data_IF_815858319949
#
_entry.id   IF_815858319949
#
_cell.length_a   1.000
_cell.length_b   1.000
_cell.length_c   1.000
_cell.angle_alpha   90.00
_cell.angle_beta   90.00
_cell.angle_gamma   90.00
#
_symmetry.space_group_name_H-M   'P 1'
#
loop_
_entity.id
_entity.type
_entity.pdbx_description
1 polymer ?
#
# COMPACT_ATOMS: atom_id res chain seq x y z
N UNK A 1 11.72 20.03 -23.52
CA UNK A 1 10.36 19.13 -24.35
C UNK A 1 10.15 18.39 -23.16
N UNK A 2 9.28 18.75 -22.65
CA UNK A 2 8.45 17.87 -21.23
C UNK A 2 8.52 16.26 -21.42
N UNK A 3 8.06 15.66 -23.03
CA UNK A 3 8.46 14.19 -22.84
C UNK A 3 9.52 13.69 -22.74
N UNK A 4 10.66 14.78 -23.21
CA UNK A 4 12.44 13.93 -22.74
C UNK A 4 12.64 13.78 -21.63
N UNK A 5 11.93 14.88 -20.25
CA UNK A 5 12.25 14.71 -19.25
C UNK A 5 11.42 13.95 -18.37
N UNK A 6 10.11 13.38 -18.46
CA UNK A 6 9.08 12.68 -18.14
C UNK A 6 9.64 11.54 -18.46
N UNK A 7 10.29 10.87 -19.97
CA UNK A 7 11.23 9.78 -20.21
C UNK A 7 12.12 9.21 -18.99
N UNK A 8 13.22 10.80 -18.79
CA UNK A 8 14.00 10.38 -17.63
C UNK A 8 13.88 10.27 -16.37
N UNK A 9 12.58 10.57 -16.21
CA UNK A 9 11.82 9.90 -14.75
C UNK A 9 11.62 8.62 -14.39
N UNK A 10 10.92 8.28 -16.12
CA UNK A 10 10.33 7.19 -15.90
C UNK A 10 11.25 6.05 -16.31
N UNK A 11 12.49 6.46 -16.54
CA UNK A 11 13.40 4.98 -16.22
C UNK A 11 14.14 5.14 -15.35
N UNK A 12 14.53 6.03 -14.78
CA UNK A 12 14.91 6.28 -13.33
C UNK A 12 14.27 5.75 -12.14
N UNK A 13 13.19 5.81 -11.92
CA UNK A 13 12.51 6.00 -11.19
C UNK A 13 11.99 4.79 -10.24
N UNK A 14 12.59 4.64 -9.12
CA UNK A 14 12.83 3.72 -8.17
C UNK A 14 11.64 3.58 -6.96
N UNK A 15 10.39 2.81 -6.87
CA UNK A 15 9.40 2.85 -5.98
C UNK A 15 8.96 1.40 -5.98
N UNK A 16 9.74 0.97 -4.59
CA UNK A 16 9.34 -0.35 -4.23
C UNK A 16 8.08 -0.56 -3.71
N UNK A 17 6.99 -1.56 -2.98
CA UNK A 17 6.45 -1.79 -2.25
C UNK A 17 6.87 -2.31 -0.99
N UNK A 18 7.41 -1.05 -0.17
CA UNK A 18 7.83 -1.30 0.97
C UNK A 18 7.40 -1.01 2.25
N UNK A 19 5.84 -0.82 1.96
CA UNK A 19 5.05 -1.02 3.43
C UNK A 19 4.48 -2.21 3.66
N UNK A 20 3.96 -2.96 4.93
CA UNK A 20 3.38 -4.28 5.20
C UNK A 20 2.01 -3.82 5.13
N UNK A 21 0.96 -4.43 5.01
CA UNK A 21 -0.28 -4.99 5.21
C UNK A 21 -0.69 -5.87 6.05
N UNK A 22 -0.61 -5.72 7.36
CA UNK A 22 -1.04 -6.78 7.89
C UNK A 22 -2.27 -7.79 8.05
N UNK A 23 -3.49 -6.73 7.56
CA UNK A 23 -4.73 -7.59 8.02
C UNK A 23 -4.33 -7.89 6.19
N UNK A 24 -3.96 -7.33 4.92
CA UNK A 24 -4.17 -7.81 3.38
C UNK A 24 -3.10 -9.36 3.26
N UNK A 25 -1.87 -9.34 4.17
CA UNK A 25 -0.67 -9.92 4.21
C UNK A 25 -0.24 -9.78 2.91
N UNK A 26 0.03 -8.39 2.32
CA UNK A 26 0.39 -8.05 1.05
C UNK A 26 1.67 -7.04 0.99
N UNK A 27 2.48 -6.43 0.58
CA UNK A 27 3.31 -5.65 0.62
C UNK A 27 2.59 -4.35 -0.52
N UNK A 28 2.67 -3.14 -0.44
CA UNK A 28 2.23 -2.02 -1.43
C UNK A 28 3.08 -0.73 -0.95
N UNK A 29 2.62 -0.11 -2.13
CA UNK A 29 3.40 1.65 -1.92
C UNK A 29 2.46 2.35 -1.35
N UNK A 30 2.85 3.16 -1.02
CA UNK A 30 1.40 4.47 -0.69
C UNK A 30 2.06 5.75 -2.24
N UNK A 31 1.15 6.55 -1.84
CA UNK A 31 1.19 7.67 -2.72
C UNK A 31 2.50 8.10 -2.16
N UNK A 32 2.85 8.69 -1.16
CA UNK A 32 3.99 9.30 -0.32
C UNK A 32 5.31 8.83 -0.58
N UNK A 33 5.30 7.17 -0.64
CA UNK A 33 6.61 6.43 -0.89
C UNK A 33 6.36 6.60 -2.68
N UNK A 34 5.65 6.63 -3.40
CA UNK A 34 5.96 7.38 -5.04
C UNK A 34 6.59 8.86 -4.87
N UNK A 35 6.12 9.99 -4.33
CA UNK A 35 6.44 10.70 -4.47
C UNK A 35 7.68 11.27 -3.82
N UNK A 36 7.99 10.54 -2.80
CA UNK A 36 9.74 10.94 -1.89
C UNK A 36 10.76 10.42 -3.20
N UNK A 37 10.19 9.23 -4.00
CA UNK A 37 11.12 9.03 -4.60
C UNK A 37 11.53 9.73 -6.38
N UNK A 38 10.42 10.25 -6.36
CA UNK A 38 9.79 11.54 -7.75
C UNK A 38 10.86 12.98 -7.07
N UNK A 39 10.76 13.08 -5.71
CA UNK A 39 11.42 14.59 -5.76
C UNK A 39 13.12 14.93 -6.03
N UNK A 40 14.00 13.47 -5.78
CA UNK A 40 15.47 13.70 -6.42
C UNK A 40 15.47 13.76 -8.01
N UNK A 41 14.80 13.16 -8.56
CA UNK A 41 14.49 13.13 -10.53
C UNK A 41 13.76 14.35 -11.11
N UNK A 42 12.63 14.68 -10.45
CA UNK A 42 11.96 16.05 -10.49
C UNK A 42 13.04 17.49 -10.45
N UNK A 43 14.19 17.44 -9.19
CA UNK A 43 15.28 18.18 -9.29
C UNK A 43 15.80 18.50 -10.49
N UNK A 44 16.73 16.83 -10.58
CA UNK A 44 17.44 17.15 -11.64
C UNK A 44 17.29 17.60 -12.98
N UNK A 45 15.45 17.21 -13.13
CA UNK A 45 14.82 17.65 -14.68
C UNK A 45 14.02 19.07 -14.71
N UNK A 46 14.63 19.84 -13.89
CA UNK A 46 14.08 20.79 -13.60
C UNK A 46 12.29 20.86 -13.78
N UNK A 47 11.65 19.93 -13.22
CA UNK A 47 10.22 19.46 -13.18
C UNK A 47 9.28 19.55 -11.65
N UNK A 48 8.12 19.75 -11.64
CA UNK A 48 7.51 19.42 -10.80
C UNK A 48 6.30 18.70 -10.91
N UNK A 49 5.44 18.34 -10.20
CA UNK A 49 4.32 17.31 -9.72
C UNK A 49 3.17 18.16 -9.27
N UNK A 50 2.31 18.57 -9.66
CA UNK A 50 1.19 18.95 -8.64
C UNK A 50 0.02 17.47 -9.15
N UNK A 51 -0.49 17.33 -7.57
CA UNK A 51 -1.80 16.12 -7.28
C UNK A 51 -3.40 17.46 -7.27
N UNK A 52 -4.36 16.88 -7.79
CA UNK A 52 -5.57 17.22 -7.33
C UNK A 52 -6.54 16.20 -7.22
N UNK A 53 -7.77 16.18 -6.84
CA UNK A 53 -8.71 15.54 -6.13
C UNK A 53 -10.02 16.28 -6.58
N UNK A 54 -10.99 15.26 -7.80
CA UNK A 54 -12.38 16.08 -7.33
C UNK A 54 -13.24 14.76 -7.10
N UNK A 55 -14.39 15.23 -6.84
CA UNK A 55 -15.19 13.45 -6.72
C UNK A 55 -16.24 13.66 -7.88
N UNK A 56 -16.41 12.70 -8.30
CA UNK A 56 -17.12 12.12 -9.98
C UNK A 56 -18.10 11.21 -9.37
N UNK A 57 -19.54 11.43 -9.58
CA UNK A 57 -20.61 10.97 -9.07
C UNK A 57 -21.26 10.29 -10.76
N UNK A 58 -20.78 8.84 -10.68
CA UNK A 58 -21.47 7.95 -11.99
C UNK A 58 -22.63 7.01 -11.75
N UNK A 59 -23.50 7.69 -11.84
CA UNK A 59 -24.91 6.84 -11.07
C UNK A 59 -25.31 6.87 -9.90
N UNK A 60 -25.03 5.91 -9.02
CA UNK A 60 -25.09 5.58 -7.79
C UNK A 60 -23.63 5.76 -7.39
N UNK A 61 -22.50 5.80 -8.21
CA UNK A 61 -21.21 5.24 -7.64
C UNK A 61 -20.57 6.92 -7.31
N UNK A 62 -20.64 7.18 -5.89
CA UNK A 62 -19.08 8.20 -5.81
C UNK A 62 -17.91 7.55 -5.93
N UNK A 63 -16.89 8.36 -7.08
CA UNK A 63 -16.02 8.36 -7.18
C UNK A 63 -14.89 9.26 -6.62
N UNK A 64 -14.03 9.17 -6.56
CA UNK A 64 -12.51 9.83 -6.16
C UNK A 64 -11.52 10.05 -7.31
N UNK A 65 -11.62 11.42 -8.40
CA UNK A 65 -10.57 10.97 -9.44
C UNK A 65 -9.87 11.87 -8.76
N UNK A 66 -8.65 11.24 -9.59
CA UNK A 66 -6.96 11.71 -8.80
C UNK A 66 -6.73 12.06 -10.65
N UNK A 67 -5.84 13.64 -10.42
CA UNK A 67 -4.91 14.00 -11.76
C UNK A 67 -3.68 14.59 -11.07
N UNK A 68 -2.91 13.70 -11.74
CA UNK A 68 -1.42 14.08 -11.60
C UNK A 68 -1.02 14.54 -12.89
N UNK A 69 0.01 15.83 -12.65
CA UNK A 69 0.15 16.73 -13.49
C UNK A 69 1.65 17.06 -13.66
N UNK A 70 2.64 15.89 -14.48
CA UNK A 70 3.73 16.64 -14.83
C UNK A 70 4.20 17.60 -15.73
N UNK A 71 5.26 18.72 -14.81
CA UNK A 71 5.56 20.23 -15.23
C UNK A 71 6.95 20.09 -15.63
N UNK A 72 7.14 21.16 -16.79
CA UNK A 72 8.91 21.31 -17.09
C UNK A 72 8.39 23.15 -16.70
N UNK A 73 8.86 23.09 -15.44
CA UNK A 73 9.23 24.31 -14.75
C UNK A 73 9.97 25.19 -15.48
N UNK A 74 10.47 24.75 -16.68
CA UNK A 74 11.45 26.16 -17.54
C UNK A 74 10.32 27.05 -18.61
N UNK A 75 9.62 25.74 -18.85
CA UNK A 75 8.98 26.16 -20.17
C UNK A 75 7.37 26.29 -20.22
N UNK A 76 6.66 25.56 -18.67
CA UNK A 76 5.38 25.37 -18.25
C UNK A 76 4.54 24.51 -19.37
N UNK A 77 5.13 23.35 -19.99
CA UNK A 77 4.67 22.55 -21.11
C UNK A 77 4.08 21.10 -19.99
N UNK A 78 3.36 20.69 -20.14
CA UNK A 78 2.68 19.85 -18.86
C UNK A 78 2.05 18.39 -19.80
N UNK A 79 2.30 17.70 -18.99
CA UNK A 79 1.54 15.86 -19.26
C UNK A 79 0.92 16.34 -18.09
N UNK A 80 -0.31 15.00 -18.47
CA UNK A 80 -1.68 14.72 -17.04
C UNK A 80 -2.25 13.36 -17.35
N UNK A 81 -2.29 12.64 -16.60
CA UNK A 81 -2.51 11.52 -16.43
C UNK A 81 -3.89 11.80 -15.34
N UNK A 82 -4.78 11.00 -15.41
CA UNK A 82 -6.14 11.01 -14.12
C UNK A 82 -6.17 9.47 -13.81
N UNK A 83 -6.64 9.15 -12.67
CA UNK A 83 -7.38 7.75 -12.65
C UNK A 83 -8.40 8.38 -11.55
N UNK A 84 -9.33 6.68 -11.14
CA UNK A 84 -10.40 6.66 -10.47
C UNK A 84 -10.16 5.94 -9.48
N UNK A 85 -10.64 6.00 -8.01
CA UNK A 85 -11.08 5.22 -7.14
C UNK A 85 -12.51 5.33 -6.75
N UNK A 86 -13.23 4.14 -6.24
CA UNK A 86 -14.77 3.88 -6.07
C UNK A 86 -14.48 4.28 -4.29
N UNK A 87 -15.37 5.14 -3.54
CA UNK A 87 -15.46 5.49 -2.26
C UNK A 87 -16.70 4.82 -2.12
N UNK A 88 -16.49 3.47 -1.31
CA UNK A 88 -17.21 2.42 -0.36
C UNK A 88 -18.25 3.05 0.01
N UNK A 89 -19.65 3.40 0.00
CA UNK A 89 -20.90 3.61 1.29
C UNK A 89 -20.65 3.28 2.20
N UNK A 90 -20.70 2.33 2.49
CA UNK A 90 -20.19 1.59 4.20
C UNK A 90 -19.10 0.89 4.31
N UNK A 91 -18.28 1.21 5.08
CA UNK A 91 -17.52 0.45 5.63
C UNK A 91 -17.42 0.37 7.74
N UNK A 92 -17.92 -0.69 8.55
CA UNK A 92 -18.26 -0.89 9.62
C UNK A 92 -17.41 -0.29 10.56
N UNK A 93 -16.06 -0.42 9.81
CA UNK A 93 -14.75 0.01 11.20
C UNK A 93 -14.41 1.22 10.45
N UNK A 94 -14.83 1.97 9.49
CA UNK A 94 -14.00 3.72 9.02
C UNK A 94 -15.05 4.65 9.54
N UNK A 95 -14.47 5.91 9.63
CA UNK A 95 -15.58 7.07 9.58
C UNK A 95 -15.28 7.69 8.26
N UNK A 96 -16.63 8.54 7.71
CA UNK A 96 -16.70 8.68 6.42
C UNK A 96 -15.62 9.22 5.90
N UNK A 97 -15.25 10.69 6.65
CA UNK A 97 -14.01 11.02 6.30
C UNK A 97 -12.62 10.41 5.82
N UNK A 98 -12.56 9.19 6.56
CA UNK A 98 -11.38 8.12 6.04
C UNK A 98 -11.43 7.16 5.49
N UNK A 99 -13.20 7.30 4.87
CA UNK A 99 -13.52 6.46 3.84
C UNK A 99 -12.83 7.06 1.99
N UNK A 100 -13.34 8.44 2.06
CA UNK A 100 -13.07 9.65 1.47
C UNK A 100 -11.12 9.97 0.91
N UNK A 101 -11.03 9.76 2.40
CA UNK A 101 -9.15 10.17 2.05
C UNK A 101 -8.63 8.79 1.50
N UNK A 102 -9.13 7.98 2.13
CA UNK A 102 -8.54 6.38 1.54
C UNK A 102 -8.76 6.04 -0.08
N UNK A 103 -9.58 6.57 -0.47
CA UNK A 103 -10.29 6.44 -1.85
C UNK A 103 -9.29 7.61 -2.55
N UNK A 104 -9.44 8.69 -2.12
CA UNK A 104 -8.18 9.50 -2.81
C UNK A 104 -6.82 9.29 -2.31
N UNK A 105 -6.18 8.63 -2.12
CA UNK A 105 -5.06 8.08 -1.67
C UNK A 105 -4.42 6.85 -2.99
N UNK A 106 -5.64 6.04 -3.52
CA UNK A 106 -5.96 5.11 -4.13
C UNK A 106 -6.27 5.80 -5.74
N UNK A 107 -6.60 6.46 -5.61
CA UNK A 107 -6.78 7.51 -7.01
C UNK A 107 -5.35 7.92 -7.49
N UNK A 108 -4.70 8.44 -6.28
CA UNK A 108 -3.61 9.68 -6.43
C UNK A 108 -2.31 8.28 -6.98
N UNK A 109 -2.64 7.22 -5.86
CA UNK A 109 -1.41 6.26 -6.71
C UNK A 109 -1.63 5.80 -7.91
N UNK A 110 -3.01 5.96 -8.82
CA UNK A 110 -3.09 4.84 -9.93
C UNK A 110 -2.94 5.88 -10.84
N UNK A 111 -3.04 7.37 -10.80
CA UNK A 111 -2.61 8.96 -11.89
C UNK A 111 -1.46 8.35 -11.36
N UNK A 112 -0.35 8.59 -10.77
CA UNK A 112 0.90 8.44 -10.58
C UNK A 112 1.52 7.05 -11.08
N UNK A 113 1.06 6.12 -11.09
CA UNK A 113 1.29 5.18 -11.68
C UNK A 113 1.44 5.29 -13.07
N UNK A 114 0.23 5.34 -13.75
CA UNK A 114 0.34 5.71 -14.99
C UNK A 114 0.77 6.87 -15.80
N UNK A 115 1.18 7.89 -15.31
CA UNK A 115 1.74 9.40 -15.41
C UNK A 115 3.64 8.31 -15.74
N UNK A 116 3.96 7.46 -14.23
CA UNK A 116 5.49 7.31 -14.31
C UNK A 116 5.62 5.66 -14.84
N UNK A 117 4.44 4.98 -15.58
CA UNK A 117 4.79 3.50 -15.84
C UNK A 117 5.35 2.58 -14.82
N UNK A 118 4.57 3.61 -13.75
CA UNK A 118 4.96 2.43 -12.38
C UNK A 118 4.36 0.75 -12.42
N UNK A 119 4.83 -0.36 -12.98
CA UNK A 119 4.36 -1.01 -13.06
C UNK A 119 4.16 -1.81 -11.80
N UNK A 120 2.80 -2.71 -11.42
CA UNK A 120 2.40 -3.16 -9.98
C UNK A 120 1.65 -4.47 -10.34
N UNK A 121 2.23 -5.01 -12.23
CA UNK A 121 1.79 -6.56 -11.77
C UNK A 121 2.67 -7.29 -11.56
N UNK A 122 2.46 -8.29 -10.30
CA UNK A 122 2.35 -9.69 -9.75
C UNK A 122 0.98 -9.39 -9.82
N UNK A 123 0.34 -10.34 -11.28
CA UNK A 123 -0.95 -10.78 -11.45
C UNK A 123 -1.49 -10.94 -10.38
N UNK A 124 -3.07 -10.61 -9.99
CA UNK A 124 -3.90 -11.11 -8.99
C UNK A 124 -4.27 -12.53 -9.47
N UNK A 125 -4.62 -13.10 -11.17
CA UNK A 125 -4.58 -14.48 -11.17
C UNK A 125 -3.45 -15.33 -10.75
N UNK A 126 -2.10 -14.72 -10.45
CA UNK A 126 -0.80 -15.80 -10.00
C UNK A 126 -1.25 -15.63 -8.11
N UNK A 127 -2.00 -14.95 -7.68
CA UNK A 127 -2.60 -15.21 -6.22
C UNK A 127 -3.34 -15.97 -5.70
N UNK A 128 -2.21 -17.23 -5.37
CA UNK A 128 -3.47 -18.26 -4.75
C UNK A 128 -3.43 -18.27 -3.61
N UNK A 129 -5.06 -17.65 -3.39
CA UNK A 129 -5.63 -16.78 -2.50
C UNK A 129 -6.00 -18.28 -0.87
N UNK A 130 -5.83 -19.67 -1.50
CA UNK A 130 -5.72 -20.26 -1.16
C UNK A 130 -4.99 -20.10 0.33
N UNK A 131 -3.16 -19.59 0.51
CA UNK A 131 -2.32 -19.67 1.22
C UNK A 131 -2.66 -18.19 2.20
N UNK A 132 -3.33 -17.36 1.69
CA UNK A 132 -3.40 -16.21 2.41
C UNK A 132 -4.81 -16.54 3.50
N UNK A 133 -5.45 -17.18 3.20
CA UNK A 133 -6.73 -18.29 4.13
C UNK A 133 -5.73 -19.05 5.82
N UNK A 134 -5.15 -19.38 4.80
CA UNK A 134 -4.06 -20.56 6.21
C UNK A 134 -3.32 -19.52 7.38
N UNK A 135 -2.42 -18.50 6.41
CA UNK A 135 -1.91 -17.70 7.39
C UNK A 135 -3.25 -16.79 8.51
N UNK A 136 -4.07 -16.85 7.94
CA UNK A 136 -4.89 -15.88 8.46
C UNK A 136 -5.84 -16.89 9.59
N UNK A 137 -5.89 -18.03 9.38
CA UNK A 137 -6.34 -18.87 10.47
C UNK A 137 -5.07 -19.19 11.62
N UNK A 138 -4.23 -19.65 11.13
CA UNK A 138 -3.13 -19.42 11.77
C UNK A 138 -2.47 -18.61 12.81
N UNK A 139 -2.64 -17.00 12.49
CA UNK A 139 -2.74 -15.75 13.66
C UNK A 139 -3.67 -16.08 14.22
N UNK A 140 -4.93 -16.70 13.81
CA UNK A 140 -5.84 -16.31 14.88
C UNK A 140 -6.11 -17.36 15.98
N UNK A 141 -5.30 -18.83 15.66
CA UNK A 141 -5.02 -19.72 16.76
C UNK A 141 -3.75 -19.20 17.56
N UNK A 142 -2.85 -18.65 16.97
CA UNK A 142 -1.97 -17.90 18.20
C UNK A 142 -2.14 -16.97 18.88
N UNK A 143 -3.40 -16.19 18.53
CA UNK A 143 -3.74 -15.19 18.95
C UNK A 143 -4.62 -15.69 20.78
N UNK A 144 -5.50 -16.65 20.15
CA UNK A 144 -6.24 -17.59 20.76
C UNK A 144 -6.13 -18.26 22.02
N UNK A 145 -4.71 -19.16 21.70
CA UNK A 145 -4.06 -19.86 22.39
C UNK A 145 -2.73 -18.72 23.34
N UNK A 146 -2.80 -17.72 23.08
CA UNK A 146 -1.88 -16.63 23.91
C UNK A 146 -3.15 -16.14 24.80
N UNK A 147 -4.20 -16.18 24.14
CA UNK A 147 -5.41 -15.34 25.61
C UNK A 147 -5.66 -16.66 26.63
N UNK A 148 -5.73 -17.65 26.10
CA UNK A 148 -6.18 -19.20 27.65
C UNK A 148 -4.28 -19.00 28.29
N UNK A 149 -3.69 -18.78 27.49
CA UNK A 149 -2.25 -18.77 28.45
C UNK A 149 -2.07 -17.26 29.13
N UNK A 150 -3.05 -16.62 29.28
CA UNK A 150 -2.96 -14.83 29.77
C UNK A 150 -2.13 -13.81 29.00
N UNK A 151 -1.59 -14.55 27.84
CA UNK A 151 -0.46 -13.37 27.80
C UNK A 151 -0.79 -12.47 26.90
N UNK A 152 -0.79 -11.45 27.38
CA UNK A 152 -0.53 -9.78 26.28
C UNK A 152 0.03 -9.76 25.09
N UNK A 153 -0.96 -9.31 24.64
CA UNK A 153 -0.43 -8.72 22.85
C UNK A 153 1.41 -8.21 22.84
N UNK A 154 2.00 -7.44 24.27
CA UNK A 154 3.06 -7.58 24.31
C UNK A 154 4.19 -8.62 24.24
N UNK A 155 3.82 -9.35 25.02
CA UNK A 155 4.31 -10.71 25.42
C UNK A 155 4.54 -11.43 24.03
N UNK A 156 3.84 -11.54 23.16
CA UNK A 156 3.43 -11.63 22.13
C UNK A 156 4.62 -11.47 21.02
N UNK A 157 4.32 -10.05 20.95
CA UNK A 157 5.09 -9.37 20.00
C UNK A 157 6.97 -9.43 20.20
N UNK A 158 6.87 -9.63 21.91
CA UNK A 158 8.20 -9.89 22.03
C UNK A 158 8.91 -11.05 22.13
N UNK A 159 7.87 -12.42 21.30
CA UNK A 159 8.43 -13.44 21.95
C UNK A 159 8.63 -13.62 20.02
N UNK A 160 7.57 -13.18 19.08
CA UNK A 160 8.34 -12.58 17.79
C UNK A 160 9.90 -11.98 17.58
N UNK A 161 9.78 -10.76 18.07
CA UNK A 161 11.09 -10.45 18.09
C UNK A 161 12.68 -11.27 18.29
N UNK A 162 12.32 -11.97 19.75
CA UNK A 162 13.42 -13.05 20.16
C UNK A 162 12.99 -13.91 19.48
N UNK A 163 12.40 -14.85 18.52
CA UNK A 163 12.53 -15.58 18.04
C UNK A 163 12.26 -15.96 16.65
N UNK A 164 12.10 -14.91 15.84
CA UNK A 164 12.40 -14.61 14.17
C UNK A 164 12.51 -13.18 14.11
N UNK A 165 13.47 -12.45 15.50
CA UNK A 165 13.77 -11.06 14.88
C UNK A 165 12.50 -10.13 14.03
N UNK A 166 11.18 -10.82 14.17
CA UNK A 166 9.95 -9.76 13.52
C UNK A 166 9.47 -8.66 14.64
N UNK A 167 8.76 -8.02 14.39
CA UNK A 167 8.05 -7.32 15.50
C UNK A 167 6.72 -7.40 15.92
N UNK A 168 6.15 -8.12 15.03
CA UNK A 168 4.32 -8.37 15.74
C UNK A 168 4.43 -10.15 14.73
N UNK A 169 3.24 -10.81 15.50
CA UNK A 169 2.59 -12.16 14.71
C UNK A 169 2.14 -11.45 13.46
N UNK A 170 2.20 -10.17 13.02
CA UNK A 170 1.46 -10.01 11.66
C UNK A 170 2.43 -10.17 10.96
N UNK A 171 3.41 -9.91 11.44
CA UNK A 171 4.86 -10.11 10.19
C UNK A 171 5.68 -11.79 10.11
N UNK A 172 4.69 -12.62 10.74
CA UNK A 172 5.17 -14.17 10.53
C UNK A 172 4.56 -14.65 9.43
N UNK A 173 5.74 -15.67 8.74
CA UNK A 173 5.17 -16.39 8.08
C UNK A 173 4.28 -18.19 8.53
N UNK A 174 3.69 -18.52 7.89
CA UNK A 174 3.10 -20.36 7.92
C UNK A 174 4.44 -20.56 9.02
N UNK A 175 5.17 -21.36 8.58
CA UNK A 175 6.53 -21.94 9.49
C UNK A 175 6.49 -21.88 10.83
N UNK A 176 6.35 -19.94 10.93
CA UNK A 176 7.24 -19.16 11.98
C UNK A 176 5.82 -19.30 13.07
N UNK A 177 4.84 -19.07 12.14
CA UNK A 177 3.69 -19.21 13.30
C UNK A 177 3.23 -20.12 13.84
N UNK A 178 3.36 -21.54 13.01
CA UNK A 178 3.58 -22.81 13.35
C UNK A 178 4.30 -22.86 14.89
N UNK A 179 5.92 -22.67 14.60
CA UNK A 179 6.46 -22.69 16.04
C UNK A 179 6.15 -22.02 16.75
N UNK A 180 5.18 -20.61 16.74
CA UNK A 180 5.38 -19.71 17.72
C UNK A 180 4.02 -20.79 18.28
N UNK A 181 2.84 -20.80 17.31
CA UNK A 181 1.83 -22.18 18.56
C UNK A 181 3.07 -23.07 19.29
N UNK A 182 3.39 -23.98 19.03
CA UNK A 182 4.35 -25.29 19.08
C UNK A 182 5.10 -24.45 20.69
N UNK A 183 5.64 -23.10 20.61
CA UNK A 183 5.93 -22.48 21.27
C UNK A 183 4.92 -22.03 22.73
N UNK A 184 3.94 -21.66 22.39
CA UNK A 184 3.00 -21.16 23.39
C UNK A 184 2.29 -22.44 23.98
N UNK A 185 2.09 -23.63 23.19
CA UNK A 185 1.36 -24.48 24.00
C UNK A 185 3.08 -25.74 25.35
N UNK A 186 3.58 -25.29 24.78
CA UNK A 186 5.53 -25.69 25.48
C UNK A 186 5.46 -24.69 26.62
N UNK A 187 4.81 -23.52 26.81
CA UNK A 187 4.91 -22.53 27.83
C UNK A 187 3.64 -22.66 28.99
#
# INVERSE_FOLDING_TARGET
MVYKKLLAVQQKLKAPKNQYNEFGDFYYRSCEDILEGLKPLLQEQNATILLSDEIALVGDWHYVKATAVFIDAETGDKIEVAAYAREEGVRPKMSEPQLTGTASSYARKYALNGLFAIDDQKDADTMDNSRTDDIRQLRKVVKSLAEEKGWSVQVLNAGCKKYYDKPSVGMLNESELQGMIDKINSA
#
